data_IF_653959427381
#
_entry.id   IF_653959427381
#
_cell.length_a   1.000
_cell.length_b   1.000
_cell.length_c   1.000
_cell.angle_alpha   90.00
_cell.angle_beta   90.00
_cell.angle_gamma   90.00
#
_symmetry.space_group_name_H-M   'P 1'
#
loop_
_entity.id
_entity.type
_entity.pdbx_description
1 polymer ?
#
# COMPACT_ATOMS: atom_id res chain seq x y z
N UNK A 1 -31.94 -23.93 2.23
CA UNK A 1 -31.13 -23.54 2.58
C UNK A 1 -30.65 -22.59 1.99
N UNK A 2 -30.93 -21.11 2.74
CA UNK A 2 -30.75 -20.22 1.83
C UNK A 2 -29.41 -19.44 2.79
N UNK A 3 -28.10 -18.89 1.98
CA UNK A 3 -26.97 -18.61 2.04
C UNK A 3 -27.45 -16.77 3.03
N UNK A 4 -27.17 -16.38 3.95
CA UNK A 4 -27.42 -15.19 4.57
C UNK A 4 -26.82 -14.01 3.76
N UNK A 5 -27.89 -13.27 3.36
CA UNK A 5 -27.49 -12.16 2.14
C UNK A 5 -26.35 -11.45 3.20
N UNK A 6 -25.78 -11.52 2.42
CA UNK A 6 -24.56 -9.98 2.70
C UNK A 6 -24.96 -9.39 2.44
N UNK A 7 -24.58 -8.42 4.29
CA UNK A 7 -25.19 -7.01 4.27
C UNK A 7 -23.95 -6.09 3.15
N UNK A 8 -24.77 -5.00 1.98
CA UNK A 8 -24.23 -4.86 1.12
C UNK A 8 -23.04 -3.89 1.73
N UNK A 9 -21.93 -3.57 1.13
CA UNK A 9 -20.72 -2.85 1.86
C UNK A 9 -21.26 -1.35 1.92
N UNK A 10 -21.11 -0.27 2.86
CA UNK A 10 -22.01 1.01 3.41
C UNK A 10 -21.24 2.11 2.36
N UNK A 11 -20.00 1.48 1.45
CA UNK A 11 -18.98 1.98 0.46
C UNK A 11 -18.66 1.23 -0.46
N UNK A 12 -18.00 1.66 -1.42
CA UNK A 12 -16.91 0.84 -2.53
C UNK A 12 -15.70 0.00 -1.84
N UNK A 13 -15.95 -0.86 -1.76
CA UNK A 13 -14.74 -1.78 -1.02
C UNK A 13 -13.41 -2.01 -1.89
N UNK A 14 -12.47 -0.92 -1.61
CA UNK A 14 -11.13 -0.66 -2.56
C UNK A 14 -9.92 -1.78 -1.44
N UNK A 15 -9.14 -2.64 -2.11
CA UNK A 15 -8.20 -2.92 -1.65
C UNK A 15 -7.14 -2.01 -2.00
N UNK A 16 -5.87 -1.98 -1.38
CA UNK A 16 -4.67 -1.52 -1.04
C UNK A 16 -3.61 -2.52 -0.41
N UNK A 17 -2.41 -2.01 -0.22
CA UNK A 17 -1.23 -2.40 -0.08
C UNK A 17 -1.69 -2.13 1.95
N UNK A 18 -1.72 -2.44 3.09
CA UNK A 18 -1.25 -2.59 4.21
C UNK A 18 -0.69 -1.14 4.65
N UNK A 19 0.22 -0.23 3.88
CA UNK A 19 1.49 0.09 4.25
C UNK A 19 1.46 1.45 3.41
N UNK A 20 1.33 2.49 3.97
CA UNK A 20 0.65 3.40 3.44
C UNK A 20 1.10 5.10 3.56
N UNK A 21 1.40 6.07 3.25
CA UNK A 21 2.13 7.42 3.56
C UNK A 21 0.77 8.62 3.02
N UNK A 22 0.34 9.31 4.57
CA UNK A 22 -0.56 9.97 4.65
C UNK A 22 -0.45 11.29 5.29
N UNK A 23 -0.84 12.51 4.29
CA UNK A 23 -0.89 14.19 5.18
C UNK A 23 -2.14 14.01 6.39
N UNK A 24 -1.51 14.54 7.46
CA UNK A 24 -1.89 14.92 8.54
C UNK A 24 -3.44 14.68 8.30
N UNK A 25 -3.96 15.82 7.63
CA UNK A 25 -5.39 16.22 7.49
C UNK A 25 -6.26 14.54 6.42
N UNK A 26 -5.82 13.58 5.60
CA UNK A 26 -5.84 12.40 5.43
C UNK A 26 -6.07 11.58 7.07
N UNK A 27 -5.48 11.60 7.60
CA UNK A 27 -5.76 11.06 9.16
C UNK A 27 -6.80 11.55 9.59
N UNK A 28 -7.04 12.80 9.61
CA UNK A 28 -8.26 13.32 10.16
C UNK A 28 -9.39 13.43 9.91
N UNK A 29 -9.35 13.22 8.27
CA UNK A 29 -10.40 12.70 8.36
C UNK A 29 -11.23 11.77 8.17
N UNK A 30 -10.11 10.47 8.26
CA UNK A 30 -10.72 8.89 8.33
C UNK A 30 -10.81 8.98 9.80
N UNK A 31 -10.09 9.61 10.77
CA UNK A 31 -10.26 9.55 12.29
C UNK A 31 -11.92 9.55 12.59
N UNK A 32 -12.13 10.94 11.96
CA UNK A 32 -13.60 11.50 11.78
C UNK A 32 -14.64 10.69 11.36
N UNK A 33 -13.95 10.44 10.01
CA UNK A 33 -15.10 9.05 9.81
C UNK A 33 -15.48 7.77 10.69
N UNK A 34 -14.09 7.21 11.27
CA UNK A 34 -14.46 6.06 11.96
C UNK A 34 -15.23 6.58 13.36
N UNK A 35 -14.88 7.76 13.62
CA UNK A 35 -16.24 7.80 14.84
C UNK A 35 -17.55 8.22 14.51
N UNK A 36 -18.40 8.68 13.36
CA UNK A 36 -19.18 9.33 12.52
C UNK A 36 -19.80 8.10 12.34
N UNK A 37 -19.29 6.82 11.41
CA UNK A 37 -19.87 5.88 10.61
C UNK A 37 -19.63 5.01 11.30
N UNK A 38 -20.14 3.96 12.80
CA UNK A 38 -19.93 3.22 13.08
C UNK A 38 -20.62 1.88 12.32
N UNK A 39 -20.93 2.16 11.08
CA UNK A 39 -21.79 1.30 10.47
C UNK A 39 -20.89 0.62 9.62
N UNK A 40 -19.54 1.61 8.85
CA UNK A 40 -19.13 1.40 7.72
C UNK A 40 -18.06 0.59 9.05
N UNK A 41 -17.33 1.13 10.31
CA UNK A 41 -16.17 0.39 11.21
C UNK A 41 -16.95 -1.02 11.38
N UNK A 42 -18.08 -1.40 11.84
CA UNK A 42 -18.90 -2.98 11.79
C UNK A 42 -18.82 -3.94 10.82
N UNK A 43 -18.45 -3.34 9.38
CA UNK A 43 -19.04 -4.04 8.53
C UNK A 43 -17.27 -4.51 8.22
N UNK A 44 -16.48 -3.80 8.78
CA UNK A 44 -14.97 -4.27 7.98
C UNK A 44 -14.21 -4.91 9.15
N UNK A 45 -15.08 -4.89 10.43
CA UNK A 45 -14.63 -5.21 11.68
C UNK A 45 -14.55 -7.24 11.31
N UNK A 46 -15.51 -7.69 10.60
CA UNK A 46 -15.76 -8.79 10.08
C UNK A 46 -14.94 -9.07 8.40
N UNK A 47 -13.85 -8.58 7.90
CA UNK A 47 -13.33 -8.33 6.48
C UNK A 47 -11.98 -9.23 6.66
N UNK A 48 -11.60 -10.04 6.12
CA UNK A 48 -10.51 -10.58 5.50
C UNK A 48 -9.52 -9.62 5.38
N UNK A 49 -8.56 -9.74 6.39
CA UNK A 49 -7.54 -8.59 5.87
C UNK A 49 -7.67 -6.88 6.13
N UNK A 50 -8.52 -6.58 7.12
CA UNK A 50 -9.18 -5.21 7.42
C UNK A 50 -8.12 -4.17 7.54
N UNK A 51 -6.74 -4.18 7.60
CA UNK A 51 -5.81 -3.40 7.04
C UNK A 51 -5.39 -2.88 5.77
N UNK A 52 -5.84 -4.19 4.93
CA UNK A 52 -5.80 -3.94 3.40
C UNK A 52 -6.91 -3.28 2.46
N UNK A 53 -8.02 -3.17 3.60
CA UNK A 53 -9.29 -2.90 2.81
C UNK A 53 -10.06 -1.55 3.36
N UNK A 54 -10.36 -1.41 4.97
CA UNK A 54 -10.75 -0.49 5.54
C UNK A 54 -10.49 1.04 5.17
N UNK A 55 -8.73 1.05 5.59
CA UNK A 55 -8.59 2.53 5.63
C UNK A 55 -8.26 3.05 4.22
N UNK A 56 -7.94 1.88 3.19
CA UNK A 56 -8.10 2.40 1.73
C UNK A 56 -9.41 3.11 1.23
N UNK A 57 -10.71 2.18 1.86
CA UNK A 57 -12.21 2.32 1.10
C UNK A 57 -12.77 3.31 1.82
N UNK A 58 -12.14 4.05 3.02
CA UNK A 58 -12.52 5.02 3.62
C UNK A 58 -11.87 6.15 3.27
N UNK A 59 -10.66 6.33 2.65
CA UNK A 59 -9.68 7.35 1.84
C UNK A 59 -10.30 7.58 0.38
N UNK A 60 -10.82 6.54 -0.37
CA UNK A 60 -11.45 6.40 -1.43
C UNK A 60 -12.97 7.06 -1.38
N UNK A 61 -13.09 6.82 -0.50
CA UNK A 61 -14.53 7.19 -0.36
C UNK A 61 -14.93 9.00 0.29
N UNK A 62 -13.51 9.43 0.80
CA UNK A 62 -13.83 10.89 1.14
C UNK A 62 -13.52 11.76 -0.15
N UNK A 63 -14.83 12.96 -0.05
CA UNK A 63 -14.36 13.44 -0.87
C UNK A 63 -13.75 14.74 -0.76
N UNK A 64 -12.57 15.56 -1.93
CA UNK A 64 -11.77 16.13 -1.81
C UNK A 64 -10.28 15.86 -1.26
N UNK A 65 -10.16 14.74 -0.85
CA UNK A 65 -8.32 13.70 -0.77
C UNK A 65 -8.18 13.97 -2.28
N UNK A 66 -7.09 13.69 -2.32
CA UNK A 66 -6.21 13.41 -3.64
C UNK A 66 -5.25 12.22 -3.11
N UNK A 67 -5.47 11.22 -3.91
CA UNK A 67 -5.08 9.53 -3.70
C UNK A 67 -3.88 9.70 -4.65
N UNK A 68 -3.03 9.34 -4.84
CA UNK A 68 -1.54 8.59 -5.42
C UNK A 68 -1.44 6.71 -5.62
N UNK A 69 -1.46 6.64 -5.87
CA UNK A 69 -1.58 5.24 -6.34
C UNK A 69 0.20 4.72 -6.61
N UNK A 70 0.69 4.90 -6.03
CA UNK A 70 2.34 4.76 -5.62
C UNK A 70 3.05 3.64 -4.87
N UNK A 71 3.44 2.58 -5.31
CA UNK A 71 4.06 1.61 -4.42
C UNK A 71 5.24 2.28 -3.16
N UNK A 72 4.67 2.21 -1.89
CA UNK A 72 5.17 3.14 -0.50
C UNK A 72 5.95 2.34 0.43
N UNK A 73 6.26 0.66 -0.02
CA UNK A 73 7.01 -0.10 0.18
C UNK A 73 7.30 -1.29 -0.88
N UNK A 74 8.60 -1.50 -1.22
CA UNK A 74 9.41 -2.15 -1.97
C UNK A 74 9.04 -3.49 -1.61
N UNK A 75 8.57 -4.68 -2.35
CA UNK A 75 9.27 -6.39 -1.99
C UNK A 75 9.01 -7.22 -2.78
N UNK A 76 9.52 -8.44 -2.50
CA UNK A 76 9.33 -9.29 -3.55
C UNK A 76 8.41 -10.37 -2.94
N UNK A 77 7.48 -10.96 -4.19
CA UNK A 77 6.78 -12.18 -3.63
C UNK A 77 7.33 -13.23 -4.70
N UNK A 78 7.56 -14.76 -4.54
CA UNK A 78 7.59 -15.72 -5.36
C UNK A 78 6.43 -15.83 -5.50
N UNK A 79 6.62 -16.82 -6.73
CA UNK A 79 5.08 -17.27 -6.97
C UNK A 79 4.60 -18.10 -5.99
N UNK A 80 3.29 -18.27 -5.59
CA UNK A 80 2.79 -18.77 -4.69
C UNK A 80 2.84 -18.50 -3.14
N UNK A 81 3.62 -17.50 -2.83
CA UNK A 81 4.23 -17.36 -1.37
C UNK A 81 3.14 -16.16 -1.14
N UNK A 82 2.05 -16.41 0.03
CA UNK A 82 1.62 -15.40 0.79
C UNK A 82 2.44 -14.43 1.62
N UNK A 83 4.05 -14.45 1.43
CA UNK A 83 4.52 -13.39 2.34
C UNK A 83 5.48 -12.94 1.15
N UNK A 84 6.24 -12.01 1.84
CA UNK A 84 7.18 -11.43 0.94
C UNK A 84 8.39 -11.88 0.89
N UNK A 85 9.35 -12.30 0.57
CA UNK A 85 11.21 -12.48 0.85
C UNK A 85 11.72 -11.87 1.54
N UNK A 86 12.83 -12.31 2.58
CA UNK A 86 13.55 -11.20 3.05
C UNK A 86 14.49 -10.59 2.57
N UNK A 87 14.63 -9.67 2.82
CA UNK A 87 15.89 -9.04 2.21
C UNK A 87 17.35 -9.28 2.66
N UNK A 88 17.85 -9.85 1.34
CA UNK A 88 19.16 -9.94 1.54
C UNK A 88 19.94 -8.83 -0.37
N UNK A 89 21.30 -9.04 0.14
CA UNK A 89 21.93 -8.05 -0.75
C UNK A 89 21.74 -8.27 -1.98
N UNK A 90 20.99 -9.28 -2.71
CA UNK A 90 20.29 -10.20 -3.77
C UNK A 90 18.91 -9.29 -3.96
N UNK A 91 18.13 -9.65 -2.64
CA UNK A 91 16.69 -8.78 -2.90
C UNK A 91 16.70 -6.81 -3.00
N UNK A 92 18.13 -6.52 -2.20
CA UNK A 92 18.12 -5.66 -2.18
C UNK A 92 18.55 -4.48 -3.82
N UNK A 93 18.98 -5.26 -4.03
CA UNK A 93 19.88 -4.92 -5.44
C UNK A 93 18.81 -5.03 -6.68
N UNK A 94 18.17 -5.91 -6.32
CA UNK A 94 16.80 -6.23 -7.26
C UNK A 94 15.48 -5.05 -7.08
N UNK A 95 15.42 -4.74 -5.84
CA UNK A 95 14.44 -3.95 -5.56
C UNK A 95 15.06 -2.76 -6.03
N UNK A 96 16.59 -2.45 -5.70
CA UNK A 96 16.51 -0.98 -6.30
C UNK A 96 16.44 -0.55 -7.75
N UNK A 97 16.49 -1.68 -8.69
CA UNK A 97 16.19 -1.25 -10.41
C UNK A 97 14.43 -1.33 -10.58
N UNK A 98 14.02 -1.75 -9.48
CA UNK A 98 12.65 -2.43 -10.01
C UNK A 98 11.53 -1.23 -8.94
N UNK A 99 11.89 -0.27 -8.05
CA UNK A 99 11.17 0.00 -7.38
C UNK A 99 11.48 1.78 -7.55
N UNK A 100 10.69 2.51 -7.02
CA UNK A 100 11.05 3.95 -6.74
C UNK A 100 10.51 4.15 -4.87
N UNK A 101 10.17 3.01 -4.45
CA UNK A 101 9.37 3.02 -3.26
C UNK A 101 10.11 3.54 -2.46
N UNK A 102 10.44 4.42 -0.94
CA UNK A 102 10.91 5.17 -0.32
C UNK A 102 11.08 3.99 0.64
N UNK A 103 10.57 3.08 0.57
CA UNK A 103 11.08 1.52 2.12
C UNK A 103 11.01 0.47 0.59
N UNK A 104 12.08 -0.22 1.54
CA UNK A 104 11.26 -1.62 1.29
C UNK A 104 11.45 -2.67 2.90
N UNK A 105 10.90 -4.38 2.51
CA UNK A 105 10.48 -4.43 3.43
C UNK A 105 11.01 -5.85 4.04
N UNK A 106 10.93 -6.70 5.24
CA UNK A 106 11.47 -7.42 6.11
C UNK A 106 12.44 -7.78 6.01
N UNK A 107 13.37 -7.23 7.04
CA UNK A 107 14.65 -8.04 7.68
C UNK A 107 14.30 -8.99 8.61
N UNK A 108 15.54 -10.32 7.69
CA UNK A 108 15.60 -11.32 8.71
C UNK A 108 15.89 -10.88 10.35
N UNK A 109 15.51 -11.91 11.31
CA UNK A 109 15.83 -11.36 13.28
C UNK A 109 17.37 -11.40 12.94
N UNK A 110 18.52 -12.25 12.18
CA UNK A 110 19.63 -12.70 12.31
C UNK A 110 20.07 -11.94 10.64
N UNK A 111 19.72 -10.44 10.49
CA UNK A 111 20.25 -9.88 9.26
C UNK A 111 21.65 -9.75 9.67
N UNK A 112 22.41 -9.96 8.49
CA UNK A 112 23.68 -9.99 8.50
C UNK A 112 24.03 -8.59 8.55
N UNK A 113 25.55 -7.82 9.17
CA UNK A 113 25.32 -6.43 9.17
C UNK A 113 25.90 -5.42 7.80
N UNK A 114 26.35 -6.81 7.19
CA UNK A 114 26.78 -6.21 5.42
C UNK A 114 25.02 -5.45 4.51
N UNK A 115 24.17 -7.01 5.38
CA UNK A 115 22.57 -5.99 4.52
C UNK A 115 22.20 -4.85 4.59
N UNK A 116 22.28 -4.47 6.21
CA UNK A 116 21.97 -3.41 6.50
C UNK A 116 23.22 -2.20 6.05
N UNK A 117 24.08 -2.45 5.90
CA UNK A 117 25.28 -1.32 4.95
C UNK A 117 24.54 -1.22 3.58
N UNK A 118 24.48 -2.56 3.25
CA UNK A 118 23.97 -1.82 1.90
C UNK A 118 22.51 -1.40 1.91
N UNK A 119 21.53 -1.62 2.45
CA UNK A 119 20.55 -1.03 2.87
C UNK A 119 20.57 0.56 2.98
N UNK A 120 21.66 1.08 4.08
CA UNK A 120 21.81 2.66 4.25
C UNK A 120 22.42 3.42 3.09
N UNK A 121 23.54 2.79 2.33
CA UNK A 121 24.01 2.78 0.84
C UNK A 121 22.43 3.42 -0.10
N UNK A 122 21.75 2.49 -0.10
CA UNK A 122 20.88 2.61 -0.95
C UNK A 122 19.70 3.64 -0.60
N UNK A 123 19.73 4.29 0.95
CA UNK A 123 18.86 5.15 1.26
C UNK A 123 19.46 6.87 1.13
N UNK A 124 21.21 6.45 0.88
CA UNK A 124 21.68 7.57 0.68
C UNK A 124 21.09 8.23 -0.53
N UNK A 125 20.72 7.71 -1.39
CA UNK A 125 20.44 8.06 -2.61
C UNK A 125 19.85 8.98 -3.08
N UNK A 126 20.12 9.92 -3.98
CA UNK A 126 19.48 11.27 -4.56
C UNK A 126 18.27 10.58 -5.02
N UNK A 127 16.89 11.92 -5.20
CA UNK A 127 16.18 10.91 -5.81
C UNK A 127 15.99 11.12 -7.71
N UNK A 128 17.24 11.84 -8.07
CA UNK A 128 17.64 11.64 -9.06
C UNK A 128 17.99 10.13 -9.32
N UNK A 129 19.40 9.72 -8.61
CA UNK A 129 19.93 8.78 -8.67
C UNK A 129 18.73 7.25 -8.59
N UNK A 130 17.78 7.62 -7.65
CA UNK A 130 16.87 6.20 -7.94
C UNK A 130 15.77 6.17 -9.05
N UNK A 131 15.55 7.40 -9.51
CA UNK A 131 15.21 7.39 -10.59
C UNK A 131 15.57 6.97 -12.12
N UNK A 132 16.97 7.07 -11.81
CA UNK A 132 18.04 6.56 -13.15
C UNK A 132 18.22 5.18 -13.11
N UNK A 133 18.11 4.59 -11.51
CA UNK A 133 18.60 3.05 -11.12
C UNK A 133 16.82 2.32 -11.64
N UNK A 134 15.62 2.72 -11.54
CA UNK A 134 14.49 2.36 -11.39
C UNK A 134 14.23 1.88 -12.88
N UNK A 135 14.84 1.02 -13.40
CA UNK A 135 14.77 0.90 -15.04
C UNK A 135 13.23 0.02 -15.48
N UNK A 136 12.88 -1.12 -14.35
CA UNK A 136 11.45 -0.88 -14.63
C UNK A 136 10.45 -0.60 -14.50
N UNK A 137 9.30 0.00 -15.29
CA UNK A 137 7.80 0.38 -14.64
C UNK A 137 7.25 -0.21 -13.76
N UNK A 138 7.36 0.53 -13.07
CA UNK A 138 6.66 -0.29 -11.85
C UNK A 138 5.24 -1.19 -12.35
N UNK A 139 4.67 -2.01 -11.68
CA UNK A 139 3.85 -3.07 -12.34
C UNK A 139 2.80 -2.39 -12.25
N UNK A 140 1.86 -1.96 -13.09
CA UNK A 140 0.48 -1.62 -13.31
C UNK A 140 -0.30 -2.29 -12.28
N UNK A 141 -1.25 -1.52 -11.46
CA UNK A 141 -1.52 -1.84 -10.28
C UNK A 141 -3.24 -2.01 -11.10
N UNK A 142 -4.50 -2.36 -10.74
CA UNK A 142 -5.62 -2.39 -10.59
C UNK A 142 -6.38 -1.19 -10.37
N UNK A 143 -5.52 -0.24 -9.69
CA UNK A 143 -5.60 1.32 -9.75
C UNK A 143 -6.07 2.11 -10.81
N UNK A 144 -5.97 1.98 -12.02
CA UNK A 144 -5.67 2.71 -13.25
C UNK A 144 -7.52 2.22 -13.77
N UNK A 145 -8.31 1.50 -13.48
CA UNK A 145 -9.40 0.66 -13.56
C UNK A 145 -10.82 1.59 -12.49
N UNK A 146 -10.29 2.00 -11.63
CA UNK A 146 -11.21 2.26 -10.13
C UNK A 146 -12.14 3.33 -10.95
N UNK A 147 -11.18 4.43 -11.61
CA UNK A 147 -12.12 5.68 -11.91
C UNK A 147 -13.52 5.91 -11.58
N UNK A 148 -14.85 4.90 -12.05
CA UNK A 148 -16.06 4.80 -11.76
C UNK A 148 -16.55 5.41 -10.37
N UNK A 149 -16.17 4.70 -9.33
CA UNK A 149 -16.63 4.22 -8.32
C UNK A 149 -15.94 5.05 -6.94
N UNK A 150 -15.36 5.50 -7.16
CA UNK A 150 -14.55 6.39 -5.93
C UNK A 150 -14.71 7.75 -6.01
N UNK A 151 -15.07 8.59 -4.98
CA UNK A 151 -15.21 10.04 -4.69
C UNK A 151 -14.14 10.98 -4.69
N UNK A 152 -13.09 10.32 -4.20
CA UNK A 152 -11.13 10.88 -3.78
C UNK A 152 -11.03 11.17 -5.22
N UNK A 153 -9.94 12.25 -5.57
CA UNK A 153 -9.75 12.69 -7.01
C UNK A 153 -8.08 11.59 -6.96
N UNK A 154 -8.39 10.65 -7.89
CA UNK A 154 -7.17 9.67 -7.90
C UNK A 154 -6.21 10.86 -8.83
N UNK A 155 -4.80 10.81 -8.64
CA UNK A 155 -3.90 11.52 -9.42
C UNK A 155 -2.82 10.62 -9.73
N UNK A 156 -1.75 10.38 -10.87
CA UNK A 156 -0.96 9.89 -11.56
C UNK A 156 0.19 10.47 -10.55
N UNK A 157 0.93 9.22 -10.45
CA UNK A 157 2.02 10.01 -9.63
C UNK A 157 3.41 10.44 -10.57
#
# INVERSE_FOLDING_TARGET
>A
MGLPRRTPPPLTVTKCAQWMTLRATAVDAALARDRDDRRTRRFFERAKLPDEVYLPSVLHDTPGLRIGHAETSAQIFRPGQGRPEWLDARVLDTLARRSPAPFARKLPPDVHPDVLRAADSLAERSPAQVRADAVEPGRRTDAHEWLPRVRAQVISP
#
